data_IF_009666819489
#
_entry.id   IF_009666819489
#
_cell.length_a   1.000
_cell.length_b   1.000
_cell.length_c   1.000
_cell.angle_alpha   90.00
_cell.angle_beta   90.00
_cell.angle_gamma   90.00
#
_symmetry.space_group_name_H-M   'P 1'
#
loop_
_entity.id
_entity.type
_entity.pdbx_description
1 polymer ?
#
# COMPACT_ATOMS: atom_id res chain seq x y z
N UNK A 1 7.52 -15.72 7.25
CA UNK A 1 7.68 -14.65 8.17
C UNK A 1 6.99 -14.33 9.40
N UNK A 2 7.13 -13.54 10.12
CA UNK A 2 6.28 -13.30 11.47
C UNK A 2 5.54 -12.29 11.74
N UNK A 3 4.80 -12.07 12.68
CA UNK A 3 4.22 -11.21 13.28
C UNK A 3 4.57 -10.48 14.57
N UNK A 4 5.36 -9.45 14.87
CA UNK A 4 5.45 -8.93 16.03
C UNK A 4 4.51 -8.02 16.96
N UNK A 5 3.98 -8.45 18.16
CA UNK A 5 2.99 -7.29 18.33
C UNK A 5 4.00 -6.91 19.44
N UNK A 6 4.00 -5.50 19.36
CA UNK A 6 4.55 -4.52 20.64
C UNK A 6 4.07 -3.26 20.85
N UNK A 7 4.13 -2.77 22.18
CA UNK A 7 3.86 -1.36 22.96
C UNK A 7 4.95 -0.87 23.41
N UNK A 8 5.24 0.69 23.74
CA UNK A 8 5.97 1.42 24.39
C UNK A 8 7.85 0.60 24.26
N UNK A 9 7.71 0.18 22.81
CA UNK A 9 8.92 -0.43 22.23
C UNK A 9 8.67 -2.15 22.82
N UNK A 10 8.47 -2.63 24.03
CA UNK A 10 8.29 -3.80 24.30
C UNK A 10 7.45 -5.13 23.45
N UNK A 11 7.74 -5.84 23.08
CA UNK A 11 7.49 -7.28 22.27
C UNK A 11 6.54 -7.60 23.65
N UNK A 12 5.29 -7.64 22.90
CA UNK A 12 4.24 -8.48 23.69
C UNK A 12 4.00 -9.93 22.74
N UNK A 13 3.91 -10.12 22.13
CA UNK A 13 3.85 -11.53 21.20
C UNK A 13 4.74 -11.50 20.19
N UNK A 14 5.19 -12.80 19.44
CA UNK A 14 5.37 -12.90 17.91
C UNK A 14 4.60 -14.02 17.56
N UNK A 15 4.07 -14.07 16.38
CA UNK A 15 3.84 -15.24 15.72
C UNK A 15 4.44 -15.21 14.41
N UNK A 16 4.87 -16.91 14.91
CA UNK A 16 5.72 -17.48 13.65
C UNK A 16 5.12 -17.80 12.54
N UNK A 17 6.04 -18.60 11.47
CA UNK A 17 5.56 -19.05 10.41
C UNK A 17 3.62 -18.30 9.75
N UNK A 18 4.20 -17.06 9.89
CA UNK A 18 3.07 -16.27 8.98
C UNK A 18 3.55 -16.17 7.07
N UNK A 19 2.37 -16.96 6.52
CA UNK A 19 2.57 -16.81 5.30
C UNK A 19 1.20 -16.29 4.05
N UNK A 20 1.50 -15.71 3.57
CA UNK A 20 1.06 -15.08 2.34
C UNK A 20 -0.17 -14.09 3.33
N UNK A 21 0.46 -12.90 4.05
CA UNK A 21 0.15 -11.87 5.02
C UNK A 21 -0.72 -11.04 4.19
N UNK A 22 -1.92 -10.64 4.53
CA UNK A 22 -2.98 -9.44 3.37
C UNK A 22 -3.18 -8.86 5.06
N UNK A 23 -2.95 -7.49 5.18
CA UNK A 23 -2.74 -6.24 5.91
C UNK A 23 -3.96 -5.26 5.68
N UNK A 24 -5.24 -5.20 6.52
CA UNK A 24 -6.16 -4.59 6.14
C UNK A 24 -6.85 -3.82 7.70
N UNK A 25 -6.17 -2.79 7.65
CA UNK A 25 -6.07 -1.77 8.56
C UNK A 25 -5.63 -2.33 10.21
N UNK A 26 -6.32 -2.68 10.83
CA UNK A 26 -6.10 -3.41 12.14
C UNK A 26 -6.37 -5.22 12.19
N UNK A 27 -6.20 -5.20 10.78
CA UNK A 27 -6.48 -6.67 11.26
C UNK A 27 -5.34 -7.14 9.92
N UNK A 28 -4.65 -8.61 10.09
CA UNK A 28 -3.97 -9.50 9.47
C UNK A 28 -4.61 -10.92 9.20
N UNK A 29 -4.55 -11.41 8.37
CA UNK A 29 -5.06 -12.66 7.45
C UNK A 29 -3.80 -13.61 7.30
N UNK A 30 -3.38 -14.63 7.21
CA UNK A 30 -2.59 -15.38 6.23
C UNK A 30 -3.20 -16.64 6.23
N UNK A 31 -2.57 -17.82 5.81
CA UNK A 31 -3.35 -19.02 5.01
C UNK A 31 -3.73 -19.73 5.85
N UNK A 32 -2.41 -19.90 7.26
CA UNK A 32 -3.23 -20.85 8.48
C UNK A 32 -4.05 -19.95 9.68
N UNK A 33 -4.33 -18.51 9.56
CA UNK A 33 -4.88 -17.71 10.62
C UNK A 33 -5.06 -16.29 10.41
N UNK A 34 -5.78 -15.99 11.31
CA UNK A 34 -6.20 -14.45 11.61
C UNK A 34 -5.79 -13.77 12.69
N UNK A 35 -5.63 -12.75 12.75
CA UNK A 35 -4.96 -11.80 13.89
C UNK A 35 -6.32 -10.36 13.38
N UNK A 36 -7.45 -10.33 14.16
CA UNK A 36 -8.38 -9.28 14.11
C UNK A 36 -8.72 -8.31 15.23
N UNK A 37 -8.92 -6.63 15.32
CA UNK A 37 -8.81 -5.88 15.73
C UNK A 37 -7.65 -5.80 17.20
N UNK A 38 -7.15 -6.01 16.27
CA UNK A 38 -5.48 -5.02 16.92
C UNK A 38 -5.25 -4.27 17.53
N UNK A 39 -5.06 -3.75 18.31
CA UNK A 39 -5.45 -2.86 19.30
C UNK A 39 -4.05 -1.95 19.90
N UNK A 40 -2.71 -2.67 19.17
CA UNK A 40 -1.44 -2.28 19.57
C UNK A 40 -0.43 -2.16 18.14
N UNK A 41 0.68 -1.66 18.52
CA UNK A 41 1.24 -1.57 17.26
C UNK A 41 2.05 -3.03 16.81
N UNK A 42 1.95 -3.38 15.58
CA UNK A 42 2.70 -4.18 15.17
C UNK A 42 3.74 -4.00 13.75
N UNK A 43 4.40 -5.24 13.44
CA UNK A 43 5.27 -4.97 12.29
C UNK A 43 5.48 -6.81 11.85
N UNK A 44 5.28 -6.42 10.58
CA UNK A 44 5.59 -7.57 9.77
C UNK A 44 7.07 -8.04 9.25
N UNK A 45 7.73 -8.67 10.06
CA UNK A 45 9.20 -9.23 9.36
C UNK A 45 9.79 -10.33 9.03
N UNK A 46 10.74 -10.63 8.13
CA UNK A 46 11.27 -11.88 7.92
C UNK A 46 11.68 -13.07 8.98
N UNK A 47 11.49 -14.18 8.71
CA UNK A 47 11.51 -14.96 9.91
C UNK A 47 13.09 -14.75 10.27
N UNK A 48 14.01 -14.21 9.33
CA UNK A 48 15.52 -14.27 9.71
C UNK A 48 15.61 -13.16 10.45
N UNK A 49 15.22 -12.22 10.82
CA UNK A 49 14.91 -11.37 11.95
C UNK A 49 14.69 -11.13 12.97
N UNK A 50 16.07 -11.16 14.28
CA UNK A 50 15.93 -11.77 15.38
C UNK A 50 15.16 -10.56 16.15
N UNK A 51 14.35 -10.95 17.10
CA UNK A 51 13.85 -9.55 17.71
C UNK A 51 13.54 -10.08 19.56
N UNK A 52 14.53 -9.77 20.00
CA UNK A 52 14.96 -10.15 21.58
C UNK A 52 14.37 -9.05 22.74
N UNK A 53 12.88 -9.41 22.84
CA UNK A 53 13.02 -8.80 24.02
C UNK A 53 11.93 -6.85 23.56
N UNK A 54 12.76 -6.61 22.92
CA UNK A 54 12.18 -4.66 22.57
C UNK A 54 12.40 -4.75 21.13
N UNK A 55 11.87 -3.66 20.03
CA UNK A 55 11.82 -3.67 19.21
C UNK A 55 12.82 -2.36 19.02
N UNK A 56 13.71 -2.22 18.41
CA UNK A 56 14.78 -1.09 17.98
C UNK A 56 13.73 -0.41 16.92
N UNK A 57 14.48 1.18 16.64
CA UNK A 57 14.95 1.22 15.32
C UNK A 57 14.74 0.43 14.04
N UNK A 58 15.96 0.15 14.28
CA UNK A 58 16.99 -1.14 13.66
C UNK A 58 16.03 -2.08 12.81
N UNK A 59 14.39 -2.61 13.60
CA UNK A 59 13.68 -3.29 13.45
C UNK A 59 12.95 -2.89 12.86
N UNK A 60 12.01 -1.85 13.38
CA UNK A 60 11.40 -1.58 12.62
C UNK A 60 11.76 -0.57 11.39
N UNK A 61 12.81 0.06 10.74
CA UNK A 61 13.09 0.29 9.45
C UNK A 61 13.35 -1.19 8.34
N UNK A 62 12.63 -2.62 9.35
CA UNK A 62 13.24 -3.70 8.17
C UNK A 62 11.22 -4.26 8.35
N UNK A 63 10.50 -3.37 8.61
CA UNK A 63 8.86 -4.04 8.31
C UNK A 63 8.63 -3.38 7.24
N UNK A 64 7.99 -4.98 6.79
CA UNK A 64 7.20 -5.29 5.18
C UNK A 64 5.85 -5.04 5.60
N UNK A 65 5.60 -4.70 6.70
CA UNK A 65 4.14 -4.32 6.50
C UNK A 65 3.22 -3.87 5.03
N UNK A 66 3.98 -2.52 4.68
CA UNK A 66 3.64 -1.82 3.76
C UNK A 66 3.84 -2.34 2.02
N UNK A 67 4.36 -3.79 2.23
CA UNK A 67 4.48 -4.32 0.98
C UNK A 67 3.22 -5.53 0.79
N UNK A 68 2.32 -5.84 2.38
CA UNK A 68 1.45 -6.14 2.36
C UNK A 68 0.01 -5.97 2.44
N UNK A 69 0.19 -4.61 2.93
CA UNK A 69 -0.72 -3.94 2.86
C UNK A 69 -1.90 -4.05 1.41
N UNK A 70 -2.52 -4.13 1.73
CA UNK A 70 -4.09 -3.66 0.32
C UNK A 70 -3.82 -2.15 0.36
N UNK A 71 -2.27 -2.43 -0.93
CA UNK A 71 -2.16 -0.98 -1.34
C UNK A 71 -3.88 -0.42 -1.75
N UNK A 72 -4.02 1.07 -0.90
CA UNK A 72 -5.04 1.72 -1.51
C UNK A 72 -5.15 2.12 -3.07
N UNK A 73 -6.22 0.87 -3.32
CA UNK A 73 -6.61 0.92 -4.57
C UNK A 73 -7.13 2.54 -5.45
N UNK A 74 -7.84 3.33 -4.61
CA UNK A 74 -7.97 4.40 -4.32
C UNK A 74 -6.55 5.47 -4.89
N UNK A 75 -5.97 5.42 -4.66
CA UNK A 75 -4.25 6.16 -4.29
C UNK A 75 -4.48 5.77 -5.75
N UNK A 76 -3.74 5.04 -6.02
CA UNK A 76 -3.30 4.44 -7.94
C UNK A 76 -4.59 4.99 -8.49
N UNK A 77 -5.76 4.53 -8.34
CA UNK A 77 -6.69 4.57 -9.66
C UNK A 77 -6.96 6.47 -9.75
N UNK A 78 -7.00 6.88 -8.70
CA UNK A 78 -6.52 8.57 -8.29
C UNK A 78 -6.02 9.09 -9.87
N UNK A 79 -4.85 8.81 -9.14
CA UNK A 79 -3.71 8.76 -10.36
C UNK A 79 -3.65 8.62 -11.83
N UNK A 80 -4.37 7.38 -12.07
CA UNK A 80 -4.84 7.19 -13.31
C UNK A 80 -5.95 7.60 -14.20
N UNK A 81 -6.82 8.06 -13.10
CA UNK A 81 -7.90 9.18 -13.48
C UNK A 81 -7.81 10.13 -13.72
N UNK A 82 -6.25 10.93 -13.07
CA UNK A 82 -5.91 12.08 -13.19
C UNK A 82 -5.51 12.17 -14.98
N UNK A 83 -4.48 11.10 -15.05
CA UNK A 83 -3.51 10.94 -16.27
C UNK A 83 -4.69 10.70 -17.50
N UNK A 84 -5.73 10.00 -17.52
CA UNK A 84 -6.38 10.22 -18.26
C UNK A 84 -8.04 11.06 -18.94
N UNK A 85 -7.60 11.77 -17.79
CA UNK A 85 -8.37 13.42 -18.19
C UNK A 85 -7.36 13.97 -18.79
N UNK A 86 -6.48 14.24 -18.44
CA UNK A 86 -5.24 15.35 -18.82
C UNK A 86 -5.31 14.57 -20.45
N UNK A 87 -4.93 13.33 -20.80
CA UNK A 87 -5.15 12.97 -21.87
C UNK A 87 -6.04 13.27 -22.71
N UNK A 88 -7.37 13.03 -21.88
CA UNK A 88 -8.03 13.31 -23.11
C UNK A 88 -8.69 14.63 -23.36
N UNK A 89 -8.06 15.69 -22.23
CA UNK A 89 -8.32 17.20 -22.59
C UNK A 89 -7.99 17.74 -23.68
N UNK A 90 -6.04 17.36 -23.99
CA UNK A 90 -5.19 17.37 -24.69
C UNK A 90 -5.97 16.65 -26.43
N UNK A 91 -6.61 15.58 -26.20
CA UNK A 91 -7.32 14.97 -27.21
C UNK A 91 -8.45 16.17 -27.69
N UNK A 92 -8.95 16.25 -26.84
CA UNK A 92 -10.03 17.48 -27.19
C UNK A 92 -9.75 18.86 -27.81
N UNK A 93 -8.41 19.24 -27.43
CA UNK A 93 -7.89 20.30 -27.96
C UNK A 93 -7.34 19.95 -29.03
N UNK A 94 -6.91 18.89 -29.44
CA UNK A 94 -6.38 18.68 -30.97
C UNK A 94 -7.24 18.08 -32.04
N UNK A 95 -8.54 17.87 -31.38
CA UNK A 95 -9.83 17.95 -32.20
C UNK A 95 -10.64 18.72 -32.66
N UNK A 96 -10.35 20.20 -31.48
CA UNK A 96 -11.01 21.34 -31.59
C UNK A 96 -10.21 22.02 -33.16
N UNK A 97 -8.69 22.18 -32.79
CA UNK A 97 -7.74 22.57 -33.67
C UNK A 97 -7.54 22.56 -34.94
N UNK A 98 -8.05 20.87 -35.07
CA UNK A 98 -8.29 20.09 -36.71
C UNK A 98 -9.70 20.92 -37.16
N UNK A 99 -10.53 20.78 -35.94
CA UNK A 99 -11.87 21.67 -36.69
C UNK A 99 -11.64 23.15 -37.03
N UNK A 100 -10.98 23.68 -36.30
CA UNK A 100 -10.83 25.05 -37.01
C UNK A 100 -10.14 25.31 -38.23
N UNK A 101 -8.69 24.54 -38.28
CA UNK A 101 -8.28 24.88 -39.38
C UNK A 101 -9.45 24.00 -41.12
N UNK A 102 -10.18 22.82 -40.58
CA UNK A 102 -11.19 22.73 -41.30
C UNK A 102 -12.35 23.42 -41.95
N UNK A 103 -12.68 24.21 -40.88
CA UNK A 103 -13.27 25.27 -41.13
C UNK A 103 -13.20 26.41 -41.20
N UNK A 104 -12.18 27.34 -41.13
CA UNK A 104 -11.11 28.55 -41.15
C UNK A 104 -10.60 27.94 -43.02
N UNK A 105 -10.44 27.33 -43.27
CA UNK A 105 -9.60 27.18 -44.94
C UNK A 105 -10.88 27.28 -46.21
N UNK A 106 -11.95 28.33 -46.04
CA UNK A 106 -12.89 28.56 -46.81
C UNK A 106 -13.52 30.08 -47.00
N UNK A 107 -11.83 30.72 -47.37
CA UNK A 107 -12.29 32.00 -47.93
C UNK A 107 -11.59 32.11 -49.60
#
# INVERSE_FOLDING_TARGET
>A
MKIVLYKDAQVISIVDEVYNPIVNGNNITWDDGSLTGIKTEFLLLDDLIIVSGEVTPEIIAQDKKLLFGKKDEVAGLKAQLQEAKEANEMNAMAIMELAEMLLGGGE
#
